data_IF_712227786493
#
_entry.id   IF_712227786493
#
_cell.length_a   1.000
_cell.length_b   1.000
_cell.length_c   1.000
_cell.angle_alpha   90.00
_cell.angle_beta   90.00
_cell.angle_gamma   90.00
#
_symmetry.space_group_name_H-M   'P 1'
#
loop_
_entity.id
_entity.type
_entity.pdbx_description
1 polymer ?
#
# COMPACT_ATOMS: atom_id res chain seq x y z
N UNK A 1 4.75 17.64 -8.34
CA UNK A 1 3.22 17.66 -9.32
C UNK A 1 2.90 16.37 -8.80
N UNK A 2 1.21 16.72 -8.64
CA UNK A 2 0.10 15.73 -8.18
C UNK A 2 -0.42 15.11 -9.42
N UNK A 3 -0.72 13.70 -9.74
CA UNK A 3 -1.38 13.63 -10.88
C UNK A 3 -2.56 11.99 -10.10
N UNK A 4 -3.79 12.39 -10.52
CA UNK A 4 -4.60 11.46 -10.07
C UNK A 4 -5.15 10.63 -11.15
N UNK A 5 -5.56 9.12 -10.97
CA UNK A 5 -6.19 8.28 -12.30
C UNK A 5 -6.88 7.68 -11.68
N UNK A 6 -7.81 6.65 -12.16
CA UNK A 6 -8.58 5.58 -12.35
C UNK A 6 -7.17 4.21 -12.08
N UNK A 7 -6.94 3.75 -11.06
CA UNK A 7 -6.37 2.44 -11.04
C UNK A 7 -7.26 1.33 -11.44
N UNK A 8 -8.49 1.09 -11.10
CA UNK A 8 -8.72 -0.01 -11.28
C UNK A 8 -10.60 -0.06 -10.91
N UNK A 9 -11.52 -0.80 -10.51
CA UNK A 9 -12.69 -1.25 -9.88
C UNK A 9 -12.34 -2.41 -9.16
N UNK A 10 -13.22 -2.07 -7.91
CA UNK A 10 -12.80 -3.21 -6.87
C UNK A 10 -14.18 -3.02 -6.16
N UNK A 11 -15.18 -4.34 -6.47
CA UNK A 11 -16.67 -4.21 -5.56
C UNK A 11 -17.45 -2.98 -5.75
N UNK A 12 -17.28 -2.49 -7.26
CA UNK A 12 -18.29 -1.32 -7.63
C UNK A 12 -17.39 0.02 -7.01
N UNK A 13 -16.17 0.00 -6.48
CA UNK A 13 -15.62 1.01 -6.28
C UNK A 13 -14.48 1.20 -7.11
N UNK A 14 -14.59 2.44 -7.35
CA UNK A 14 -13.36 3.27 -7.61
C UNK A 14 -12.05 2.96 -7.16
N UNK A 15 -11.02 2.65 -7.11
CA UNK A 15 -9.60 2.49 -6.88
C UNK A 15 -9.10 3.48 -7.82
N UNK A 16 -7.86 4.89 -7.10
CA UNK A 16 -7.32 5.84 -7.87
C UNK A 16 -5.93 5.47 -7.64
N UNK A 17 -5.07 5.79 -8.46
CA UNK A 17 -3.46 6.02 -8.49
C UNK A 17 -3.25 7.49 -8.35
N UNK A 18 -2.44 7.97 -7.25
CA UNK A 18 -1.86 8.91 -7.16
C UNK A 18 -0.48 8.98 -7.27
N UNK A 19 -0.12 9.92 -8.37
CA UNK A 19 1.13 9.95 -8.51
C UNK A 19 2.16 10.57 -8.65
N UNK A 20 3.09 11.23 -7.26
CA UNK A 20 3.98 12.10 -6.84
C UNK A 20 5.06 12.58 -7.58
N UNK A 21 5.46 13.94 -8.23
CA UNK A 21 6.30 13.93 -8.62
C UNK A 21 7.19 15.40 -8.05
N UNK A 22 8.45 15.30 -7.47
CA UNK A 22 9.04 16.09 -6.67
C UNK A 22 9.64 16.97 -7.70
N UNK A 23 10.64 18.22 -7.18
CA UNK A 23 11.38 18.90 -7.68
C UNK A 23 12.11 18.46 -8.83
N UNK A 24 12.96 17.48 -7.75
CA UNK A 24 14.13 16.45 -8.70
C UNK A 24 13.65 15.24 -9.72
N UNK A 25 12.25 15.35 -9.56
CA UNK A 25 11.72 14.30 -10.88
C UNK A 25 11.78 13.21 -10.08
N UNK A 26 12.16 12.72 -8.94
CA UNK A 26 11.67 11.63 -8.16
C UNK A 26 10.03 11.26 -8.03
N UNK A 27 9.88 10.08 -8.39
CA UNK A 27 8.18 9.59 -8.31
C UNK A 27 7.79 8.71 -7.32
N UNK A 28 6.85 8.78 -6.40
CA UNK A 28 6.04 7.90 -5.32
C UNK A 28 4.60 7.82 -6.56
N UNK A 29 4.52 6.53 -6.20
CA UNK A 29 3.01 6.43 -6.91
C UNK A 29 2.02 5.48 -5.59
N UNK A 30 1.05 5.88 -5.27
CA UNK A 30 -0.11 5.49 -4.25
C UNK A 30 -1.34 5.28 -4.89
N UNK A 31 -1.64 3.88 -4.35
CA UNK A 31 -2.87 3.47 -4.62
C UNK A 31 -3.70 3.89 -3.53
N UNK A 32 -5.10 4.76 -3.80
CA UNK A 32 -6.58 4.53 -2.60
C UNK A 32 -6.46 3.00 -2.03
N UNK A 33 -6.02 1.60 -2.45
CA UNK A 33 -6.05 0.90 -2.19
C UNK A 33 -5.47 0.09 -0.72
N UNK A 34 -5.71 0.53 0.42
CA UNK A 34 -4.86 0.05 1.13
C UNK A 34 -3.85 0.63 1.68
N UNK A 35 -4.18 2.31 1.11
CA UNK A 35 -3.03 3.50 0.67
C UNK A 35 -1.45 2.99 0.84
N UNK A 36 -2.01 1.91 -0.47
CA UNK A 36 -0.33 1.48 -1.04
C UNK A 36 0.83 2.30 -0.91
N UNK A 37 2.05 2.05 -0.95
CA UNK A 37 2.92 2.32 -1.86
C UNK A 37 3.15 1.62 -3.25
N UNK A 38 3.41 1.57 -4.37
CA UNK A 38 3.01 0.68 -5.76
C UNK A 38 4.54 1.12 -6.28
N UNK A 39 5.10 2.08 -5.98
CA UNK A 39 5.96 2.40 -7.16
C UNK A 39 7.07 3.83 -6.36
N UNK A 40 8.28 3.83 -6.38
CA UNK A 40 9.14 4.36 -5.74
C UNK A 40 10.22 4.32 -6.74
N UNK A 41 10.66 5.65 -7.74
CA UNK A 41 11.57 5.82 -8.48
C UNK A 41 12.65 6.78 -8.09
N UNK A 42 14.04 6.21 -7.65
CA UNK A 42 14.93 7.38 -7.03
C UNK A 42 16.05 7.19 -8.53
N UNK A 43 16.89 8.22 -7.62
CA UNK A 43 18.37 8.16 -9.21
C UNK A 43 19.43 7.16 -8.15
N UNK A 44 20.32 5.86 -8.95
CA UNK A 44 21.07 5.43 -8.17
C UNK A 44 22.40 6.42 -8.52
N UNK A 45 23.74 6.04 -8.07
CA UNK A 45 24.94 7.03 -8.04
C UNK A 45 25.27 7.48 -9.25
N UNK A 46 24.80 7.14 -10.52
CA UNK A 46 25.34 7.26 -11.96
C UNK A 46 23.67 8.37 -12.26
N UNK A 47 23.05 8.55 -11.78
CA UNK A 47 21.68 9.32 -11.97
C UNK A 47 20.39 8.48 -12.53
N UNK A 48 21.07 7.44 -13.10
CA UNK A 48 19.51 6.46 -13.35
C UNK A 48 18.96 5.74 -11.98
N UNK A 49 17.69 6.62 -12.62
CA UNK A 49 16.41 6.37 -12.08
C UNK A 49 15.63 5.17 -12.18
N UNK A 50 15.54 4.30 -11.42
CA UNK A 50 14.73 2.85 -11.12
C UNK A 50 13.80 2.86 -10.22
N UNK A 51 12.53 1.91 -9.91
CA UNK A 51 11.62 1.53 -9.10
C UNK A 51 12.39 0.63 -8.01
N UNK A 52 12.35 1.13 -6.81
CA UNK A 52 13.49 0.34 -5.67
C UNK A 52 11.95 -0.24 -5.12
N UNK A 53 10.89 -0.45 -4.89
CA UNK A 53 9.53 -1.66 -4.46
C UNK A 53 9.51 -2.60 -4.99
N UNK A 54 9.20 -3.56 -4.39
CA UNK A 54 8.57 -4.45 -4.46
C UNK A 54 6.80 -4.58 -4.65
N UNK A 55 6.62 -4.94 -5.35
CA UNK A 55 5.17 -4.59 -5.77
C UNK A 55 4.43 -5.76 -7.12
N UNK A 56 3.56 -5.15 -7.70
CA UNK A 56 2.96 -5.68 -8.44
C UNK A 56 2.54 -4.57 -9.68
N UNK A 57 2.86 -5.32 -11.54
CA UNK A 57 2.47 -4.09 -12.57
C UNK A 57 1.24 -4.34 -12.89
N UNK A 58 0.34 -4.95 -12.24
CA UNK A 58 -1.15 -4.74 -12.67
C UNK A 58 -1.63 -4.30 -11.20
N UNK A 59 -2.85 -3.87 -12.05
CA UNK A 59 -3.39 -3.53 -10.84
C UNK A 59 -4.37 -4.89 -10.22
N UNK A 60 -4.90 -6.05 -11.30
CA UNK A 60 -5.17 -7.20 -10.45
C UNK A 60 -4.47 -8.01 -10.39
N UNK A 61 -2.82 -7.73 -10.07
CA UNK A 61 -1.78 -8.29 -9.90
C UNK A 61 -1.30 -8.08 -8.24
N UNK A 62 -1.79 -6.72 -7.66
CA UNK A 62 -2.02 -5.73 -6.80
C UNK A 62 -3.33 -6.04 -5.60
N UNK A 63 -4.31 -6.44 -6.04
CA UNK A 63 -5.82 -6.95 -5.19
C UNK A 63 -5.43 -8.31 -5.11
N UNK A 64 -4.70 -9.31 -6.11
CA UNK A 64 -4.76 -10.73 -5.83
C UNK A 64 -3.71 -11.22 -5.30
N UNK A 65 -2.41 -10.62 -5.35
CA UNK A 65 -1.29 -10.89 -4.80
C UNK A 65 -1.09 -10.27 -3.07
N UNK A 66 0.14 -10.93 -2.62
CA UNK A 66 0.61 -10.35 -1.46
C UNK A 66 -0.21 -8.87 -0.78
N UNK A 67 -0.96 -9.28 0.32
CA UNK A 67 -2.09 -7.75 0.52
C UNK A 67 -1.55 -6.83 1.56
N UNK A 68 -0.16 -7.10 1.69
CA UNK A 68 1.06 -6.04 2.73
C UNK A 68 2.04 -5.40 2.12
N UNK A 69 1.99 -5.74 0.87
CA UNK A 69 3.23 -4.98 0.10
C UNK A 69 3.00 -3.55 0.12
N UNK A 70 3.44 -2.57 0.42
CA UNK A 70 3.53 -1.20 0.44
C UNK A 70 2.42 -0.68 1.50
N UNK A 71 1.18 -1.46 1.91
CA UNK A 71 0.12 -1.46 2.09
C UNK A 71 0.30 0.02 3.69
N UNK A 72 -0.43 -0.03 4.45
CA UNK A 72 -1.01 0.93 5.64
C UNK A 72 -1.92 -0.52 5.92
N UNK A 73 -0.83 -0.96 7.36
CA UNK A 73 -1.35 -2.00 7.72
C UNK A 73 -2.19 -1.83 9.19
N UNK A 74 -3.25 -2.11 9.80
CA UNK A 74 -3.86 -1.69 11.12
C UNK A 74 -5.41 -2.87 11.13
N UNK A 75 -6.23 -2.48 12.15
CA UNK A 75 -6.30 -1.55 13.30
C UNK A 75 -4.80 -1.75 14.22
N UNK A 76 -4.21 -2.97 14.13
CA UNK A 76 -3.09 -3.29 15.10
C UNK A 76 -2.10 -4.23 13.50
N UNK A 77 -0.64 -3.42 13.57
CA UNK A 77 0.10 -4.41 13.28
C UNK A 77 0.81 -5.49 13.93
N UNK A 78 1.25 -6.16 13.11
CA UNK A 78 1.91 -7.76 13.68
C UNK A 78 0.75 -8.48 14.56
N UNK A 79 1.60 -9.32 15.51
CA UNK A 79 0.54 -10.67 16.17
C UNK A 79 0.05 -10.11 17.41
N UNK A 80 -1.10 -10.69 17.66
CA UNK A 80 -2.12 -10.24 19.20
C UNK A 80 -2.21 -12.09 19.76
N UNK A 81 -1.43 -12.16 20.25
CA UNK A 81 -1.53 -13.57 21.28
C UNK A 81 -2.43 -14.09 21.55
N UNK A 82 -2.85 -15.28 20.86
CA UNK A 82 -3.85 -16.01 20.30
C UNK A 82 -5.52 -15.49 20.05
N UNK A 83 -5.06 -14.37 19.28
CA UNK A 83 -6.23 -13.82 18.86
C UNK A 83 -6.99 -12.63 19.78
N UNK A 84 -6.45 -12.69 21.08
CA UNK A 84 -7.46 -12.21 22.27
C UNK A 84 -6.65 -11.16 23.01
N UNK A 85 -7.35 -10.09 23.73
CA UNK A 85 -6.98 -9.19 24.76
C UNK A 85 -7.70 -8.28 25.05
N UNK A 86 -7.24 -8.42 26.80
CA UNK A 86 -8.50 -7.31 27.19
C UNK A 86 -8.22 -5.64 27.24
N UNK A 87 -8.98 -4.88 26.88
CA UNK A 87 -9.12 -3.49 27.38
C UNK A 87 -10.43 -3.20 28.24
N UNK A 88 -10.25 -2.10 28.91
CA UNK A 88 -11.18 -1.56 30.22
C UNK A 88 -12.22 -2.66 31.00
N UNK A 89 -11.45 -4.01 30.91
CA UNK A 89 -12.20 -4.63 31.69
C UNK A 89 -12.84 -5.66 31.00
N UNK A 90 -12.80 -5.73 29.45
CA UNK A 90 -13.55 -6.47 28.34
C UNK A 90 -12.81 -7.14 27.95
N UNK A 91 -12.92 -8.45 27.60
CA UNK A 91 -12.07 -9.58 26.53
C UNK A 91 -12.77 -9.03 25.32
N UNK A 92 -11.54 -9.51 24.36
CA UNK A 92 -12.28 -9.05 23.17
C UNK A 92 -11.17 -10.25 22.56
N UNK A 93 -11.79 -10.81 21.79
CA UNK A 93 -11.23 -12.09 20.29
C UNK A 93 -11.49 -12.17 18.94
N UNK A 94 -10.41 -11.98 18.75
CA UNK A 94 -10.33 -11.77 17.20
C UNK A 94 -10.01 -12.69 16.23
N UNK A 95 -10.23 -12.51 14.92
CA UNK A 95 -10.22 -13.57 14.11
C UNK A 95 -8.61 -13.89 14.06
N UNK A 96 -7.99 -15.35 13.77
CA UNK A 96 -7.05 -15.90 13.74
C UNK A 96 -6.97 -16.17 12.01
N UNK A 97 -6.23 -15.44 12.10
CA UNK A 97 -5.96 -15.09 10.74
C UNK A 97 -4.68 -15.82 9.58
#
# INVERSE_FOLDING_TARGET
>A
MVKKEIHGMYKGKEVNLFTLTNSNGNVLKLSSFGARIIWIEVPDRNGKKENVTFGFDTFDGMINGDPYFGSVVGRYANRIAKGKFTLDSVEYTLTLN
#
